data_IF_466927563229
#
_entry.id   IF_466927563229
#
_cell.length_a   1.000
_cell.length_b   1.000
_cell.length_c   1.000
_cell.angle_alpha   90.00
_cell.angle_beta   90.00
_cell.angle_gamma   90.00
#
_symmetry.space_group_name_H-M   'P 1'
#
loop_
_entity.id
_entity.type
_entity.pdbx_description
1 polymer ?
#
# COMPACT_ATOMS: atom_id res chain seq x y z
N UNK A 1 15.84 -2.25 -0.10
CA UNK A 1 15.49 -0.82 -0.66
C UNK A 1 13.81 -1.45 -0.40
N UNK A 2 13.03 0.34 -0.35
CA UNK A 2 11.54 0.23 -0.69
C UNK A 2 11.27 -0.11 -2.00
N UNK A 3 10.30 -0.68 -1.92
CA UNK A 3 9.43 -0.61 -3.00
C UNK A 3 8.28 0.49 -3.52
N UNK A 4 8.30 1.51 -2.78
CA UNK A 4 7.48 2.59 -2.64
C UNK A 4 7.65 3.65 -3.85
N UNK A 5 6.42 3.74 -4.63
CA UNK A 5 6.54 4.75 -5.85
C UNK A 5 7.37 4.06 -6.85
N UNK A 6 7.62 2.73 -6.80
CA UNK A 6 7.63 1.96 -8.12
C UNK A 6 6.59 1.28 -9.06
N UNK A 7 6.67 1.08 -9.82
CA UNK A 7 5.95 0.43 -11.22
C UNK A 7 5.94 -0.92 -11.30
N UNK A 8 4.61 -1.61 -11.36
CA UNK A 8 4.94 -2.65 -12.28
C UNK A 8 3.83 -3.00 -13.50
N UNK A 9 4.43 -4.00 -13.53
CA UNK A 9 3.63 -4.56 -14.78
C UNK A 9 2.36 -5.85 -14.54
N UNK A 10 0.71 -6.01 -15.29
CA UNK A 10 0.32 -6.95 -15.20
C UNK A 10 0.14 -7.57 -16.40
N UNK A 11 0.24 -8.77 -17.06
CA UNK A 11 -0.45 -8.98 -18.14
C UNK A 11 -1.60 -9.46 -18.23
N UNK A 12 -2.70 -9.58 -16.89
CA UNK A 12 -3.71 -10.37 -16.67
C UNK A 12 -4.49 -9.76 -15.65
N UNK A 13 -6.17 -9.18 -16.21
CA UNK A 13 -6.72 -8.68 -15.52
C UNK A 13 -7.72 -9.11 -14.28
N UNK A 14 -6.91 -10.06 -14.23
CA UNK A 14 -7.33 -10.96 -12.46
C UNK A 14 -7.04 -10.08 -11.16
N UNK A 15 -6.00 -8.96 -11.22
CA UNK A 15 -5.70 -8.21 -10.39
C UNK A 15 -4.91 -8.85 -9.46
N UNK A 16 -3.99 -9.81 -9.94
CA UNK A 16 -3.04 -10.26 -9.44
C UNK A 16 -1.68 -9.58 -9.85
N UNK A 17 -1.42 -9.01 -9.15
CA UNK A 17 0.36 -8.08 -9.55
C UNK A 17 1.64 -8.95 -9.24
N UNK A 18 1.79 -10.46 -9.93
CA UNK A 18 2.67 -10.83 -10.10
C UNK A 18 4.56 -10.89 -10.44
N UNK A 19 4.49 -9.68 -11.27
CA UNK A 19 5.61 -9.08 -12.14
C UNK A 19 6.61 -8.88 -10.93
N UNK A 20 7.67 -9.97 -11.25
CA UNK A 20 9.13 -9.32 -10.82
C UNK A 20 9.76 -8.39 -10.65
N UNK A 21 8.91 -7.85 -12.45
CA UNK A 21 10.13 -6.34 -12.61
C UNK A 21 9.91 -5.33 -12.13
N UNK A 22 10.14 -4.25 -11.56
CA UNK A 22 10.16 -3.47 -11.00
C UNK A 22 10.59 -2.00 -11.45
N UNK A 23 9.94 -1.02 -12.03
CA UNK A 23 10.76 0.65 -12.42
C UNK A 23 10.28 1.47 -11.73
N UNK A 24 11.31 2.29 -12.10
CA UNK A 24 11.42 3.20 -11.21
C UNK A 24 10.29 4.39 -11.77
N UNK A 25 9.97 4.16 -13.06
CA UNK A 25 9.35 5.10 -13.78
C UNK A 25 7.96 4.83 -14.41
N UNK A 26 6.47 5.06 -14.46
CA UNK A 26 5.64 4.43 -15.23
C UNK A 26 6.23 4.47 -16.67
N UNK A 27 6.79 5.25 -17.47
CA UNK A 27 7.04 5.35 -18.44
C UNK A 27 8.16 4.15 -18.98
N UNK A 28 9.37 3.95 -17.74
CA UNK A 28 10.11 2.45 -18.41
C UNK A 28 9.45 1.59 -18.19
N UNK A 29 8.22 1.07 -17.29
CA UNK A 29 7.16 0.08 -17.46
C UNK A 29 6.43 0.03 -18.43
N UNK A 30 5.95 1.29 -19.05
CA UNK A 30 5.03 1.14 -20.10
C UNK A 30 6.16 0.95 -21.47
N UNK A 31 7.30 0.86 -21.96
CA UNK A 31 8.47 0.90 -22.53
C UNK A 31 8.32 -0.21 -22.42
N UNK A 32 8.89 -1.51 -21.23
CA UNK A 32 9.62 -2.30 -20.96
C UNK A 32 7.77 -3.28 -21.71
N UNK A 33 6.61 -2.79 -20.94
CA UNK A 33 5.83 -3.65 -21.31
C UNK A 33 5.51 -3.91 -22.88
N UNK A 34 5.56 -3.12 -23.72
CA UNK A 34 4.99 -2.87 -25.06
C UNK A 34 6.61 -3.76 -25.91
N UNK A 35 7.88 -3.72 -25.55
CA UNK A 35 8.59 -4.89 -26.16
C UNK A 35 8.70 -5.65 -26.05
N UNK A 36 7.97 -6.00 -24.63
CA UNK A 36 7.72 -7.89 -24.51
C UNK A 36 6.42 -8.12 -24.99
N UNK A 37 5.73 -7.55 -25.64
CA UNK A 37 3.86 -7.48 -25.67
C UNK A 37 3.65 -8.67 -26.75
N UNK A 38 4.81 -8.26 -27.88
CA UNK A 38 4.59 -9.56 -29.03
C UNK A 38 5.03 -10.69 -28.48
N UNK A 39 6.39 -11.42 -27.93
CA UNK A 39 7.06 -12.37 -27.42
C UNK A 39 6.07 -13.18 -26.39
N UNK A 40 4.99 -12.06 -25.08
CA UNK A 40 4.78 -13.19 -24.31
C UNK A 40 3.21 -13.72 -24.39
N UNK A 41 2.89 -12.90 -25.50
CA UNK A 41 1.62 -13.32 -26.29
C UNK A 41 1.66 -14.25 -27.35
N UNK A 42 2.66 -14.28 -27.86
CA UNK A 42 2.57 -15.74 -28.75
C UNK A 42 2.87 -17.02 -28.47
N UNK A 43 3.63 -17.09 -27.26
CA UNK A 43 3.91 -18.55 -26.40
C UNK A 43 2.20 -19.04 -26.16
N UNK A 44 1.55 -17.56 -25.87
CA UNK A 44 -0.07 -18.01 -25.42
C UNK A 44 -1.03 -18.75 -26.62
N UNK A 45 -0.83 -18.00 -27.60
CA UNK A 45 -1.46 -17.41 -29.01
C UNK A 45 -1.67 -18.97 -29.96
N UNK A 46 -0.43 -19.50 -29.73
CA UNK A 46 0.03 -20.69 -30.88
C UNK A 46 -0.39 -19.61 -32.08
N UNK A 47 0.47 -20.64 -33.37
CA UNK A 47 0.22 -20.02 -34.95
C UNK A 47 -0.99 -19.60 -35.59
N UNK A 48 -1.87 -19.22 -34.53
CA UNK A 48 -3.21 -18.90 -34.88
C UNK A 48 -3.30 -17.61 -35.33
N UNK A 49 -2.99 -16.78 -36.12
CA UNK A 49 -3.01 -14.92 -36.72
C UNK A 49 -3.80 -13.99 -36.49
N UNK A 50 -4.02 -13.28 -35.84
CA UNK A 50 -3.82 -11.97 -36.06
C UNK A 50 -5.13 -11.31 -34.97
N UNK A 51 -6.40 -11.66 -35.16
CA UNK A 51 -7.62 -11.00 -34.39
C UNK A 51 -7.72 -10.86 -32.69
N UNK A 52 -6.89 -11.96 -32.49
CA UNK A 52 -6.91 -11.73 -30.47
C UNK A 52 -5.83 -10.98 -29.89
N UNK A 53 -4.98 -10.48 -30.96
CA UNK A 53 -3.52 -9.90 -30.26
C UNK A 53 -4.03 -8.48 -30.14
N UNK A 54 -4.87 -7.74 -31.15
CA UNK A 54 -5.38 -6.52 -31.08
C UNK A 54 -6.57 -6.33 -30.47
N UNK A 55 -6.85 -7.14 -29.31
CA UNK A 55 -7.84 -6.90 -28.02
C UNK A 55 -7.03 -7.21 -26.31
N UNK A 56 -5.66 -8.01 -27.09
CA UNK A 56 -4.98 -7.73 -25.80
C UNK A 56 -4.48 -6.28 -25.00
N UNK A 57 -4.26 -6.53 -23.81
CA UNK A 57 -3.99 -5.23 -22.80
C UNK A 57 -3.13 -5.86 -22.10
N UNK A 58 -2.22 -4.86 -21.24
CA UNK A 58 -1.73 -5.06 -19.97
C UNK A 58 -1.83 -3.80 -19.36
N UNK A 59 -1.93 -3.88 -18.15
CA UNK A 59 -1.67 -3.37 -17.16
C UNK A 59 -0.33 -2.52 -16.47
N UNK A 60 -0.37 -1.06 -16.21
CA UNK A 60 0.97 -1.03 -15.33
C UNK A 60 -0.07 -0.08 -13.91
N UNK A 61 0.66 0.11 -12.74
CA UNK A 61 0.53 0.11 -11.88
C UNK A 61 1.62 1.05 -10.29
N UNK A 62 1.35 1.82 -9.74
CA UNK A 62 2.43 1.90 -8.37
C UNK A 62 2.22 1.24 -7.41
N UNK A 63 3.40 0.94 -7.10
CA UNK A 63 3.77 0.01 -5.49
C UNK A 63 3.43 1.69 -4.71
N UNK A 64 2.06 1.08 -3.62
CA UNK A 64 2.29 2.00 -2.47
C UNK A 64 2.38 0.81 -1.31
N UNK A 65 3.57 0.97 -0.60
CA UNK A 65 3.47 0.33 0.47
C UNK A 65 2.57 0.66 1.91
N UNK A 66 2.12 -0.26 2.79
CA UNK A 66 1.60 -0.28 3.88
C UNK A 66 2.53 0.23 4.96
N UNK A 67 2.44 1.26 5.37
CA UNK A 67 2.79 2.29 6.65
C UNK A 67 2.27 2.12 7.57
N UNK A 68 2.12 1.37 8.80
CA UNK A 68 1.59 1.21 10.25
C UNK A 68 2.13 2.43 11.41
N UNK A 69 0.60 3.01 11.56
CA UNK A 69 0.72 3.76 12.14
C UNK A 69 -0.37 3.84 13.24
N UNK A 70 0.19 4.70 14.88
CA UNK A 70 -1.01 4.86 15.92
C UNK A 70 -1.40 6.09 15.60
N UNK A 71 -2.57 6.64 15.50
CA UNK A 71 -3.61 7.44 15.76
C UNK A 71 -3.57 7.63 17.29
N UNK A 72 -3.00 9.00 17.67
CA UNK A 72 -3.73 9.05 19.17
C UNK A 72 -4.29 9.40 19.76
N UNK A 73 -5.55 10.13 18.85
CA UNK A 73 -6.82 10.41 19.29
C UNK A 73 -7.58 9.14 19.87
N UNK A 74 -7.65 8.51 18.79
CA UNK A 74 -8.13 6.81 19.11
C UNK A 74 -7.36 6.40 20.37
N UNK A 75 -6.37 6.39 20.39
CA UNK A 75 -5.66 5.93 22.04
C UNK A 75 -6.40 6.48 22.74
N UNK A 76 -6.48 7.75 22.77
CA UNK A 76 -6.84 8.94 23.95
C UNK A 76 -8.38 8.42 24.32
N UNK A 77 -9.12 8.38 23.12
CA UNK A 77 -10.28 7.94 23.49
C UNK A 77 -10.64 6.49 24.09
N UNK A 78 -10.25 5.48 23.99
CA UNK A 78 -9.93 4.38 24.14
C UNK A 78 -9.62 4.16 25.36
N UNK A 79 -8.54 5.17 26.03
CA UNK A 79 -8.16 5.42 27.65
C UNK A 79 -9.51 5.71 28.40
N UNK A 80 -10.22 7.11 27.67
CA UNK A 80 -11.15 7.68 28.13
C UNK A 80 -12.42 6.83 28.76
N UNK A 81 -12.64 6.05 27.80
CA UNK A 81 -13.31 4.70 27.34
C UNK A 81 -13.59 3.96 28.85
N UNK A 82 -12.03 3.35 29.02
CA UNK A 82 -11.90 2.44 29.84
C UNK A 82 -11.90 3.25 31.11
N UNK A 83 -11.65 4.42 31.41
CA UNK A 83 -11.70 5.30 32.66
C UNK A 83 -13.10 5.39 33.21
N UNK A 84 -14.04 5.19 32.14
CA UNK A 84 -15.51 5.50 32.42
C UNK A 84 -16.45 4.36 32.75
N UNK A 85 -15.59 3.21 32.42
CA UNK A 85 -16.22 1.53 32.26
C UNK A 85 -15.45 1.58 33.86
N UNK A 86 -14.23 1.73 34.39
CA UNK A 86 -13.97 1.20 35.67
C UNK A 86 -14.27 2.24 36.61
N UNK A 87 -14.96 3.61 36.96
CA UNK A 87 -15.30 4.36 37.79
C UNK A 87 -16.80 5.69 37.45
N UNK A 88 -17.39 5.47 36.45
CA UNK A 88 -18.66 5.68 35.96
C UNK A 88 -18.31 7.29 35.34
N UNK A 89 -19.30 7.96 36.01
CA UNK A 89 -19.47 9.01 35.69
C UNK A 89 -18.12 10.19 35.49
N UNK A 90 -17.67 9.71 37.45
CA UNK A 90 -16.58 10.42 37.55
C UNK A 90 -15.65 10.61 36.60
N UNK A 91 -15.40 9.86 35.92
CA UNK A 91 -14.22 9.74 34.79
C UNK A 91 -14.65 10.47 32.92
N UNK A 92 -16.09 11.01 33.09
CA UNK A 92 -16.62 11.53 31.98
C UNK A 92 -15.71 12.65 31.35
N UNK A 93 -14.98 13.56 31.66
CA UNK A 93 -14.48 14.80 31.62
C UNK A 93 -12.52 14.65 31.32
N UNK A 94 -12.47 12.78 31.42
CA UNK A 94 -10.97 12.73 31.52
C UNK A 94 -10.63 12.51 30.06
N UNK A 95 -9.64 13.01 30.24
CA UNK A 95 -8.89 13.46 28.77
C UNK A 95 -9.51 14.34 27.65
N UNK A 96 -11.05 14.64 27.60
CA UNK A 96 -11.37 15.27 26.77
C UNK A 96 -10.87 16.41 26.08
N UNK A 97 -10.29 17.33 27.05
CA UNK A 97 -9.35 18.69 26.64
C UNK A 97 -8.15 18.88 26.16
N UNK A 98 -8.02 17.54 26.13
CA UNK A 98 -6.13 17.25 25.31
C UNK A 98 -6.20 18.26 24.09
N UNK A 99 -5.14 18.88 24.06
CA UNK A 99 -5.10 19.95 23.19
C UNK A 99 -4.06 19.12 22.33
N UNK A 100 -4.14 19.87 20.47
CA UNK A 100 -4.18 19.00 19.47
C UNK A 100 -2.62 19.15 19.75
N UNK A 101 -1.64 19.71 20.05
CA UNK A 101 -0.66 20.09 20.57
C UNK A 101 -0.04 18.72 21.17
N UNK A 102 -0.53 18.88 22.12
CA UNK A 102 -0.27 17.57 23.43
C UNK A 102 -0.75 16.18 22.49
N UNK A 103 -1.63 16.28 21.90
CA UNK A 103 -1.69 14.72 21.03
C UNK A 103 -1.04 14.58 20.00
N UNK A 104 -0.21 15.44 19.27
CA UNK A 104 0.46 15.31 18.29
C UNK A 104 2.03 14.85 18.83
N UNK A 105 2.48 15.15 20.09
CA UNK A 105 3.50 15.13 20.93
C UNK A 105 3.59 13.54 20.78
N UNK A 106 1.99 12.97 21.36
CA UNK A 106 1.63 11.41 21.71
C UNK A 106 1.93 10.74 20.50
N UNK A 107 1.20 10.89 19.51
CA UNK A 107 1.38 10.64 18.43
C UNK A 107 2.78 10.00 17.73
N UNK A 108 3.64 11.40 17.67
CA UNK A 108 4.79 11.20 17.43
C UNK A 108 5.83 10.16 18.49
N UNK A 109 5.02 10.08 19.32
CA UNK A 109 6.42 9.10 20.46
C UNK A 109 5.63 7.80 20.07
N UNK A 110 4.37 7.52 19.98
CA UNK A 110 3.72 6.30 19.66
C UNK A 110 4.23 5.65 18.34
N UNK A 111 4.07 6.17 17.54
CA UNK A 111 4.77 6.21 16.09
C UNK A 111 6.44 5.76 16.21
N UNK A 112 7.12 6.84 16.83
CA UNK A 112 8.35 6.25 17.02
C UNK A 112 8.83 4.87 17.76
N UNK A 113 7.93 4.63 18.72
CA UNK A 113 8.46 3.41 19.45
C UNK A 113 7.60 1.78 18.47
N UNK A 114 6.60 2.10 17.99
CA UNK A 114 6.45 1.63 17.03
C UNK A 114 7.00 1.11 15.84
N UNK A 115 7.86 1.80 15.26
CA UNK A 115 9.01 1.90 14.40
C UNK A 115 10.11 0.96 14.68
N UNK A 116 10.64 1.64 16.35
CA UNK A 116 11.53 0.63 16.07
C UNK A 116 11.32 -0.96 16.71
N UNK A 117 10.17 -1.04 17.52
CA UNK A 117 9.72 -2.35 17.59
C UNK A 117 9.77 -2.95 16.39
N UNK A 118 8.62 -2.44 15.34
CA UNK A 118 9.23 -3.14 14.13
C UNK A 118 10.21 -3.75 13.42
N UNK A 119 11.17 -2.56 13.71
CA UNK A 119 12.60 -3.11 13.05
C UNK A 119 13.17 -3.94 13.48
N UNK A 120 13.68 -3.96 14.80
CA UNK A 120 13.72 -4.58 16.11
C UNK A 120 13.33 -6.43 16.45
N UNK A 121 12.16 -6.64 15.93
CA UNK A 121 11.26 -7.62 15.56
C UNK A 121 11.39 -8.03 14.59
N UNK A 122 11.60 -7.64 13.40
CA UNK A 122 11.92 -7.71 11.92
C UNK A 122 10.24 -8.06 11.56
N UNK A 123 9.39 -7.36 11.93
CA UNK A 123 7.67 -7.08 11.44
C UNK A 123 7.88 -6.28 10.86
N UNK A 124 8.44 -5.27 9.82
CA UNK A 124 7.83 -4.78 9.17
C UNK A 124 7.13 -5.54 7.99
N UNK A 125 5.94 -4.79 7.57
CA UNK A 125 5.46 -5.49 6.08
C UNK A 125 6.37 -5.56 4.79
N UNK A 126 6.18 -6.45 4.58
CA UNK A 126 6.25 -7.18 3.29
C UNK A 126 5.52 -7.22 2.13
N UNK A 127 4.63 -6.53 2.00
CA UNK A 127 3.37 -6.89 1.16
C UNK A 127 2.92 -5.00 0.99
N UNK A 128 2.01 -4.58 -0.36
CA UNK A 128 2.05 -3.50 -0.74
C UNK A 128 0.56 -3.72 -1.11
N UNK A 129 0.26 -2.27 -1.92
CA UNK A 129 -0.70 -2.65 -2.98
C UNK A 129 -0.66 -1.49 -4.16
N UNK A 130 -1.56 -1.97 -5.16
CA UNK A 130 -1.25 -1.12 -6.09
C UNK A 130 -2.38 0.07 -6.30
N UNK A 131 -1.76 1.28 -7.12
CA UNK A 131 -2.36 2.30 -7.32
C UNK A 131 -2.45 3.27 -8.27
N UNK A 132 -3.38 3.93 -9.08
CA UNK A 132 -2.88 4.25 -10.26
C UNK A 132 -2.57 3.54 -11.38
N UNK A 133 -3.39 2.53 -11.07
CA UNK A 133 -3.55 1.59 -12.04
C UNK A 133 -3.62 1.75 -13.86
N UNK A 134 -3.57 1.80 -15.15
CA UNK A 134 -3.55 1.91 -16.12
C UNK A 134 -3.54 0.98 -17.10
N UNK A 135 -4.33 0.45 -17.85
CA UNK A 135 -4.77 -0.47 -19.15
C UNK A 135 -3.95 0.34 -20.27
N UNK A 136 -3.24 -0.48 -20.96
CA UNK A 136 -2.14 -0.07 -21.59
C UNK A 136 -2.34 -1.34 -23.18
N UNK A 137 -3.05 -0.94 -23.91
CA UNK A 137 -3.01 -1.19 -25.53
C UNK A 137 -1.60 -1.28 -26.43
#
# INVERSE_FOLDING_TARGET
MSKEGKWLINWNEDGIWNSLDEFETKEDAISYGKANFEEIFEDEIGTEFDSEIENKVFYVGQITCFSPGINAEHVLEQIAEHAYDEVGEVAESYLENVSKEDCNILEERLNNALNEWLKETKNKPNFFKIEKIEEIK
#
